data_IF_466148043660
#
_entry.id   IF_466148043660
#
_cell.length_a   1.000
_cell.length_b   1.000
_cell.length_c   1.000
_cell.angle_alpha   90.00
_cell.angle_beta   90.00
_cell.angle_gamma   90.00
#
_symmetry.space_group_name_H-M   'P 1'
#
loop_
_entity.id
_entity.type
_entity.pdbx_description
1 polymer ?
#
# COMPACT_ATOMS: atom_id res chain seq x y z
N UNK A 1 -26.48 14.12 -12.86
CA UNK A 1 -26.37 13.22 -11.42
C UNK A 1 -25.42 13.16 -11.13
N UNK A 2 -24.82 13.59 -9.86
CA UNK A 2 -23.68 13.43 -9.21
C UNK A 2 -23.75 11.70 -8.31
N UNK A 3 -22.56 11.38 -8.35
CA UNK A 3 -22.57 10.05 -7.49
C UNK A 3 -21.58 10.39 -6.23
N UNK A 4 -22.00 9.98 -5.22
CA UNK A 4 -20.97 9.65 -3.96
C UNK A 4 -20.06 8.17 -4.33
N UNK A 5 -18.85 9.38 -4.16
CA UNK A 5 -17.43 8.20 -3.67
C UNK A 5 -16.89 8.04 -2.42
N UNK A 6 -16.74 7.20 -2.04
CA UNK A 6 -16.21 6.28 -0.52
C UNK A 6 -14.92 6.13 -1.00
N UNK A 7 -14.06 6.47 0.27
CA UNK A 7 -12.81 5.91 0.76
C UNK A 7 -12.87 5.01 1.81
N UNK A 8 -12.59 3.46 1.58
CA UNK A 8 -13.09 2.63 2.97
C UNK A 8 -11.80 1.86 3.31
N UNK A 9 -11.69 1.94 4.70
CA UNK A 9 -10.42 0.76 4.91
C UNK A 9 -10.82 -0.28 5.30
N UNK A 10 -10.42 -1.00 4.34
CA UNK A 10 -10.50 -2.66 4.08
C UNK A 10 -9.84 -3.64 5.60
N UNK A 11 -9.41 -2.69 6.53
CA UNK A 11 -8.44 -3.35 7.31
C UNK A 11 -6.99 -3.74 6.73
N UNK A 12 -6.13 -4.54 7.96
CA UNK A 12 -4.75 -4.69 7.76
C UNK A 12 -4.67 -6.54 7.21
N UNK A 13 -6.14 -7.30 7.00
CA UNK A 13 -6.01 -8.66 6.21
C UNK A 13 -7.38 -9.41 6.97
N UNK A 14 -6.97 -9.13 7.93
CA UNK A 14 -8.24 -9.79 8.59
C UNK A 14 -9.73 -9.66 8.33
N UNK A 15 -10.85 -10.22 7.64
CA UNK A 15 -12.01 -9.88 7.40
C UNK A 15 -12.88 -9.31 8.50
N UNK A 16 -12.71 -9.72 9.47
CA UNK A 16 -13.24 -9.65 11.64
C UNK A 16 -12.89 -8.31 11.13
N UNK A 17 -11.35 -7.72 11.05
CA UNK A 17 -11.63 -5.93 11.39
C UNK A 17 -11.74 -5.45 10.61
N UNK A 18 -12.86 -5.25 9.82
CA UNK A 18 -13.99 -4.70 8.72
C UNK A 18 -14.29 -4.11 9.85
N UNK A 19 -14.55 -2.58 9.59
CA UNK A 19 -15.60 -1.70 10.55
C UNK A 19 -16.85 -1.74 10.37
N UNK A 20 -18.05 -2.04 11.27
CA UNK A 20 -19.49 -2.23 10.90
C UNK A 20 -19.50 -0.98 9.52
N UNK A 21 -19.35 -0.14 9.64
CA UNK A 21 -19.44 1.17 8.32
C UNK A 21 -18.69 1.08 7.32
N UNK A 22 -17.54 0.50 7.48
CA UNK A 22 -17.38 0.04 6.24
C UNK A 22 -17.86 -1.42 5.58
N UNK A 23 -18.39 -2.22 6.14
CA UNK A 23 -19.36 -3.61 5.78
C UNK A 23 -20.64 -3.18 5.52
N UNK A 24 -21.18 -2.19 6.21
CA UNK A 24 -22.73 -1.63 5.35
C UNK A 24 -22.45 -1.03 4.49
N UNK A 25 -21.44 0.32 3.82
CA UNK A 25 -21.54 0.91 2.65
C UNK A 25 -20.89 -0.20 1.53
N UNK A 26 -20.02 -0.91 1.79
CA UNK A 26 -19.98 -2.41 0.99
C UNK A 26 -20.83 -3.02 0.38
N UNK A 27 -21.54 -3.06 1.35
CA UNK A 27 -23.49 -3.86 1.03
C UNK A 27 -23.94 -2.83 -0.11
N UNK A 28 -24.30 -1.60 0.35
CA UNK A 28 -24.74 -0.65 -0.21
C UNK A 28 -24.62 -0.02 -1.54
N UNK A 29 -23.48 -0.57 -1.81
CA UNK A 29 -22.63 0.15 -2.84
C UNK A 29 -23.20 -0.69 -4.24
N UNK A 30 -23.57 -0.32 -5.39
CA UNK A 30 -23.14 -1.86 -6.68
C UNK A 30 -21.77 -1.47 -7.18
N UNK A 31 -20.62 -0.26 -7.17
CA UNK A 31 -19.68 -0.78 -7.85
C UNK A 31 -18.23 -1.09 -6.58
N UNK A 32 -17.32 -1.22 -6.86
CA UNK A 32 -16.25 -1.45 -5.74
C UNK A 32 -14.98 -1.06 -6.74
N UNK A 33 -14.37 -0.42 -6.59
CA UNK A 33 -13.14 -0.26 -7.23
C UNK A 33 -11.69 -0.51 -5.98
N UNK A 34 -10.76 -1.71 -6.56
CA UNK A 34 -9.55 -1.77 -6.18
C UNK A 34 -8.28 -1.78 -6.46
N UNK A 35 -7.38 -1.35 -5.81
CA UNK A 35 -6.12 -1.83 -6.46
C UNK A 35 -5.70 -3.28 -6.61
N UNK A 36 -4.67 -3.12 -7.76
CA UNK A 36 -3.74 -4.34 -8.09
C UNK A 36 -2.67 -3.81 -8.46
N UNK A 37 -1.71 -4.63 -7.32
CA UNK A 37 -0.25 -4.13 -7.74
C UNK A 37 0.73 -4.82 -8.86
N UNK A 38 0.01 -5.79 -9.64
CA UNK A 38 0.56 -6.83 -10.59
C UNK A 38 -0.59 -6.86 -11.94
N UNK A 39 -0.59 -6.62 -13.00
CA UNK A 39 -1.30 -6.86 -14.44
C UNK A 39 -1.74 -8.19 -13.97
N UNK A 40 -1.61 -9.23 -14.28
CA UNK A 40 -2.22 -10.86 -14.08
C UNK A 40 -2.75 -11.31 -11.86
N UNK A 41 -2.21 -9.92 -11.25
CA UNK A 41 -2.36 -10.21 -10.08
C UNK A 41 -3.87 -9.96 -9.58
N UNK A 42 -4.12 -10.80 -8.63
CA UNK A 42 -5.72 -10.31 -7.65
C UNK A 42 -5.33 -8.70 -6.57
N UNK A 43 -6.24 -8.07 -6.36
CA UNK A 43 -6.50 -7.20 -5.42
C UNK A 43 -6.01 -7.66 -4.19
N UNK A 44 -5.18 -7.55 -2.91
CA UNK A 44 -5.50 -7.96 -1.75
C UNK A 44 -6.51 -7.62 -1.25
N UNK A 45 -7.09 -5.68 -1.37
CA UNK A 45 -7.85 -5.58 -0.48
C UNK A 45 -9.46 -6.09 -0.89
N UNK A 46 -9.27 -6.61 -2.53
CA UNK A 46 -10.92 -7.35 -2.39
C UNK A 46 -10.95 -8.92 -1.93
N UNK A 47 -9.61 -9.22 -1.63
CA UNK A 47 -9.78 -10.61 -1.27
C UNK A 47 -10.08 -10.74 0.39
N UNK A 48 -9.74 -9.65 0.94
CA UNK A 48 -10.40 -9.45 2.38
C UNK A 48 -11.74 -9.30 2.36
N UNK A 49 -12.33 -8.44 1.20
CA UNK A 49 -13.56 -8.51 1.47
C UNK A 49 -14.46 -9.25 0.65
N UNK A 50 -14.13 -10.07 -0.20
CA UNK A 50 -14.75 -11.24 -0.82
C UNK A 50 -15.31 -12.13 0.28
N UNK A 51 -14.35 -12.50 1.59
CA UNK A 51 -14.37 -13.63 2.58
C UNK A 51 -15.74 -12.50 3.60
N UNK A 52 -15.61 -11.30 3.45
CA UNK A 52 -16.73 -10.64 4.35
C UNK A 52 -18.28 -10.66 4.03
N UNK A 53 -18.19 -10.50 2.88
CA UNK A 53 -19.21 -10.72 2.35
C UNK A 53 -19.43 -11.19 0.89
N UNK A 54 -20.60 -11.70 0.21
CA UNK A 54 -20.49 -12.10 -1.32
C UNK A 54 -20.44 -10.59 -2.42
N UNK A 55 -19.89 -10.78 -3.38
CA UNK A 55 -19.80 -9.41 -4.80
C UNK A 55 -20.54 -9.87 -5.56
N UNK A 56 -21.65 -10.43 -5.93
CA UNK A 56 -22.10 -11.42 -6.94
C UNK A 56 -22.85 -10.49 -7.60
N UNK A 57 -23.71 -9.62 -7.10
CA UNK A 57 -24.40 -8.61 -7.44
C UNK A 57 -24.06 -7.03 -7.65
N UNK A 58 -22.06 -7.29 -7.60
CA UNK A 58 -21.17 -5.70 -7.64
C UNK A 58 -20.36 -5.82 -8.99
N UNK A 59 -20.30 -4.46 -9.70
CA UNK A 59 -19.64 -4.22 -10.62
C UNK A 59 -18.08 -4.04 -9.72
N UNK A 60 -17.32 -4.64 -10.31
CA UNK A 60 -16.12 -4.87 -9.69
C UNK A 60 -14.38 -4.36 -10.66
N UNK A 61 -14.25 -3.07 -10.43
CA UNK A 61 -13.16 -2.29 -11.03
C UNK A 61 -12.01 -2.20 -10.72
N UNK A 62 -10.79 -3.26 -11.26
CA UNK A 62 -9.32 -3.28 -10.90
C UNK A 62 -8.53 -2.28 -11.78
N UNK A 63 -7.89 -1.37 -10.81
CA UNK A 63 -7.26 -0.54 -10.84
C UNK A 63 -5.83 -0.70 -10.79
N UNK A 64 -5.09 -0.80 -11.75
CA UNK A 64 -3.86 -0.84 -11.73
C UNK A 64 -2.85 -0.12 -11.56
N UNK A 65 -2.03 -0.57 -10.43
CA UNK A 65 -0.66 0.19 -10.09
C UNK A 65 -0.09 0.18 -9.74
N UNK A 66 0.81 0.34 -10.67
CA UNK A 66 2.73 -0.54 -10.58
C UNK A 66 3.31 -0.10 -9.12
N UNK A 67 3.73 -0.67 -8.56
CA UNK A 67 4.51 -0.42 -7.48
C UNK A 67 5.97 0.12 -7.74
N UNK A 68 5.85 1.17 -8.47
CA UNK A 68 6.89 2.11 -7.95
C UNK A 68 7.19 2.37 -7.05
N UNK A 69 9.31 1.97 -6.28
CA UNK A 69 9.49 2.39 -4.98
C UNK A 69 9.99 3.81 -5.25
N UNK A 70 9.48 4.87 -5.07
CA UNK A 70 9.76 6.11 -5.05
C UNK A 70 10.63 6.60 -4.19
N UNK A 71 11.97 6.01 -4.08
CA UNK A 71 13.13 6.10 -3.16
C UNK A 71 12.91 7.92 -3.26
N UNK A 72 12.60 8.68 -2.02
CA UNK A 72 12.70 10.14 -1.60
C UNK A 72 14.48 10.31 -1.59
N UNK A 73 14.75 10.87 -2.86
CA UNK A 73 15.92 10.84 -2.98
C UNK A 73 16.48 11.65 -2.04
N UNK A 74 15.69 12.89 -1.28
CA UNK A 74 15.82 13.77 -0.23
C UNK A 74 16.90 13.32 1.13
N UNK A 75 16.42 11.97 1.38
CA UNK A 75 16.39 11.80 2.45
C UNK A 75 18.19 11.09 2.50
N UNK A 76 18.60 10.51 1.49
CA UNK A 76 20.09 10.26 1.13
C UNK A 76 21.21 11.32 1.59
N UNK A 77 20.33 12.41 0.72
CA UNK A 77 21.26 14.21 0.76
C UNK A 77 21.34 14.35 2.34
N UNK A 78 20.48 14.43 2.95
CA UNK A 78 20.37 14.52 4.68
C UNK A 78 21.34 13.75 5.00
N UNK A 79 21.20 12.83 4.90
CA UNK A 79 22.48 11.75 5.93
C UNK A 79 23.84 11.97 5.25
N UNK A 80 23.80 11.97 4.22
CA UNK A 80 25.50 12.28 3.61
C UNK A 80 25.79 13.80 3.91
N UNK A 81 24.99 14.93 4.48
CA UNK A 81 25.66 15.84 4.49
C UNK A 81 25.78 16.19 6.32
N UNK A 82 25.15 15.13 7.03
CA UNK A 82 25.21 15.45 8.58
C UNK A 82 26.11 14.15 8.95
N UNK A 83 26.57 13.32 8.17
CA UNK A 83 27.85 12.48 8.62
C UNK A 83 29.16 12.92 8.63
N UNK A 84 29.64 13.29 9.66
CA UNK A 84 31.28 13.54 9.19
C UNK A 84 32.07 12.01 8.42
N UNK A 85 32.94 12.20 7.53
CA UNK A 85 33.64 11.28 7.17
C UNK A 85 34.24 10.75 7.93
N UNK A 86 34.07 9.13 7.95
CA UNK A 86 35.22 8.46 9.10
C UNK A 86 36.65 8.90 9.19
N UNK A 87 37.25 8.97 10.40
CA UNK A 87 38.62 9.51 10.71
C UNK A 87 39.46 8.60 9.63
N UNK A 88 40.65 9.18 9.04
CA UNK A 88 41.29 8.52 8.20
C UNK A 88 42.00 7.27 9.05
N UNK A 89 42.07 6.06 8.35
CA UNK A 89 42.57 4.81 8.72
C UNK A 89 43.87 5.66 9.50
N UNK A 90 44.22 4.83 10.62
CA UNK A 90 45.53 5.01 11.32
C UNK A 90 46.89 4.82 10.37
N UNK A 91 47.68 5.55 10.17
CA UNK A 91 48.98 4.76 9.72
C UNK A 91 49.58 3.62 9.65
N UNK A 92 49.30 2.55 8.91
CA UNK A 92 49.56 1.62 9.12
C UNK A 92 51.43 1.42 9.49
N UNK A 93 51.54 1.28 10.66
CA UNK A 93 52.69 0.85 11.60
C UNK A 93 53.38 -0.14 10.38
N UNK A 94 54.05 -0.12 9.74
CA UNK A 94 55.09 -0.73 8.90
C UNK A 94 56.44 -1.37 10.16
N UNK A 95 56.22 -2.45 10.22
CA UNK A 95 57.65 -3.33 10.51
C UNK A 95 58.42 -3.12 11.77
N UNK A 96 58.12 -3.54 12.93
CA UNK A 96 59.69 -4.18 13.87
C UNK A 96 59.06 -5.53 14.08
#
# INVERSE_FOLDING_TARGET
>A
MTGKFYVIGVGPGDPELLTLKALRILKAVPCICVPKGREEGSSLALSIVKKALSLDNKEIIEAYFPMRKTRSQRTEDIIQSTVPPPPNPLPQVEGA
#
